data_IF_083666954096
#
_entry.id   IF_083666954096
#
_cell.length_a   1.000
_cell.length_b   1.000
_cell.length_c   1.000
_cell.angle_alpha   90.00
_cell.angle_beta   90.00
_cell.angle_gamma   90.00
#
_symmetry.space_group_name_H-M   'P 1'
#
loop_
_entity.id
_entity.type
_entity.pdbx_description
1 polymer ?
#
# COMPACT_ATOMS: atom_id res chain seq x y z
N UNK A 1 31.00 9.94 -2.38
CA UNK A 1 30.32 11.22 -1.56
C UNK A 1 28.78 10.43 -2.22
N UNK A 2 28.37 10.13 -3.38
CA UNK A 2 27.40 9.47 -3.93
C UNK A 2 26.68 7.79 -3.00
N UNK A 3 27.63 7.78 -3.07
CA UNK A 3 26.46 6.65 -1.91
C UNK A 3 26.25 6.72 -0.87
N UNK A 4 26.90 7.93 0.13
CA UNK A 4 26.29 8.40 1.01
C UNK A 4 25.32 9.70 1.55
N UNK A 5 25.08 10.30 0.30
CA UNK A 5 24.20 10.79 -0.11
C UNK A 5 22.63 10.12 -0.58
N UNK A 6 22.99 8.63 -1.10
CA UNK A 6 21.51 7.99 -1.36
C UNK A 6 21.43 6.90 -0.38
N UNK A 7 22.55 6.49 1.02
CA UNK A 7 22.47 6.14 2.45
C UNK A 7 20.78 7.28 2.71
N UNK A 8 21.49 8.79 3.04
CA UNK A 8 20.82 9.66 3.75
C UNK A 8 19.12 9.92 3.18
N UNK A 9 19.15 10.10 2.15
CA UNK A 9 18.10 9.71 1.04
C UNK A 9 17.11 8.72 1.00
N UNK A 10 17.80 7.74 1.60
CA UNK A 10 16.83 6.48 1.66
C UNK A 10 16.24 6.71 3.26
N UNK A 11 17.05 6.54 3.95
CA UNK A 11 16.54 7.32 5.49
C UNK A 11 15.70 8.12 5.84
N UNK A 12 15.59 9.49 4.68
CA UNK A 12 14.98 10.48 5.09
C UNK A 12 13.05 10.04 4.35
N UNK A 13 13.48 8.72 3.40
CA UNK A 13 12.34 8.56 2.75
C UNK A 13 12.01 7.39 3.80
N UNK A 14 12.09 7.26 4.40
CA UNK A 14 12.09 5.84 5.25
C UNK A 14 11.01 7.04 6.86
N UNK A 15 11.74 7.67 7.07
CA UNK A 15 11.35 8.82 7.99
C UNK A 15 9.86 9.54 7.31
N UNK A 16 10.35 9.87 6.29
CA UNK A 16 8.62 10.65 5.53
C UNK A 16 7.53 9.61 5.87
N UNK A 17 7.97 8.14 5.15
CA UNK A 17 6.43 7.49 5.06
C UNK A 17 6.34 6.94 6.39
N UNK A 18 7.30 7.06 7.09
CA UNK A 18 7.02 6.45 8.75
C UNK A 18 5.86 8.01 9.12
N UNK A 19 6.26 9.20 8.64
CA UNK A 19 5.24 10.67 9.61
C UNK A 19 4.19 10.44 8.41
N UNK A 20 4.15 10.42 7.56
CA UNK A 20 2.64 10.16 6.88
C UNK A 20 1.29 8.92 7.08
N UNK A 21 2.37 8.24 8.27
CA UNK A 21 1.35 7.03 8.74
C UNK A 21 0.42 7.76 10.02
N UNK A 22 1.24 8.94 10.59
CA UNK A 22 1.44 9.24 11.78
C UNK A 22 -0.19 10.47 11.76
N UNK A 23 0.55 11.34 10.52
CA UNK A 23 -0.26 12.34 10.28
C UNK A 23 -1.82 11.74 9.52
N UNK A 24 -1.73 11.28 8.46
CA UNK A 24 -3.39 10.77 7.79
C UNK A 24 -3.90 10.24 8.75
N UNK A 25 -3.47 9.00 9.87
CA UNK A 25 -4.01 8.51 11.06
C UNK A 25 -5.04 9.62 11.65
N UNK A 26 -4.27 10.61 12.20
CA UNK A 26 -4.35 11.28 13.22
C UNK A 26 -5.51 12.44 12.15
N UNK A 27 -5.71 12.96 11.36
CA UNK A 27 -6.82 13.20 10.43
C UNK A 27 -7.79 12.65 9.85
N UNK A 28 -7.78 11.68 9.83
CA UNK A 28 -8.65 10.53 9.83
C UNK A 28 -9.56 9.84 10.48
N UNK A 29 -8.96 9.99 11.70
CA UNK A 29 -9.64 10.18 13.43
C UNK A 29 -10.52 11.37 13.12
N UNK A 30 -10.21 12.68 12.71
CA UNK A 30 -10.98 13.44 13.00
C UNK A 30 -12.09 14.00 11.98
N UNK A 31 -12.37 12.61 10.96
CA UNK A 31 -13.51 12.26 9.96
C UNK A 31 -14.86 11.70 10.66
N UNK A 32 -14.60 11.39 11.93
CA UNK A 32 -15.73 10.68 12.50
C UNK A 32 -16.49 9.28 11.46
N UNK A 33 -15.72 9.06 11.35
CA UNK A 33 -16.19 7.58 10.65
C UNK A 33 -17.13 6.36 11.46
N UNK A 34 -18.39 5.77 10.83
CA UNK A 34 -19.16 5.37 11.48
C UNK A 34 -18.77 3.94 11.83
N UNK A 35 -17.61 3.29 11.46
CA UNK A 35 -17.61 1.83 11.93
C UNK A 35 -15.63 2.05 11.34
N UNK A 36 -15.10 1.27 11.92
CA UNK A 36 -13.60 0.75 11.84
C UNK A 36 -13.10 0.40 10.39
N UNK A 37 -14.03 -0.40 9.82
CA UNK A 37 -13.89 -0.37 8.55
C UNK A 37 -13.71 0.87 7.85
N UNK A 38 -14.85 1.42 7.56
CA UNK A 38 -14.37 2.80 7.04
C UNK A 38 -13.58 3.26 7.04
N UNK A 39 -13.07 3.75 8.24
CA UNK A 39 -11.96 4.05 8.95
C UNK A 39 -10.84 3.79 8.00
N UNK A 40 -10.42 2.75 8.24
CA UNK A 40 -9.04 1.57 7.66
C UNK A 40 -9.09 1.84 5.95
N UNK A 41 -10.26 1.66 5.56
CA UNK A 41 -10.71 2.10 4.24
C UNK A 41 -10.11 3.47 3.57
N UNK A 42 -10.06 4.53 4.28
CA UNK A 42 -10.21 6.01 4.28
C UNK A 42 -8.52 5.97 4.51
N UNK A 43 -8.11 5.62 5.52
CA UNK A 43 -6.38 5.63 5.86
C UNK A 43 -5.79 5.19 5.07
N UNK A 44 -6.17 3.52 4.58
CA UNK A 44 -5.25 2.66 3.36
C UNK A 44 -5.06 3.93 2.16
N UNK A 45 -6.29 4.18 1.59
CA UNK A 45 -6.45 5.12 0.71
C UNK A 45 -5.53 6.09 0.59
N UNK A 46 -5.44 7.23 1.54
CA UNK A 46 -4.87 8.24 1.61
C UNK A 46 -3.41 7.91 1.61
N UNK A 47 -3.22 6.73 2.68
CA UNK A 47 -1.40 5.97 2.66
C UNK A 47 -1.38 6.43 1.33
N UNK A 48 -1.52 5.07 0.40
CA UNK A 48 -1.46 4.57 -0.68
C UNK A 48 -1.12 5.44 -1.76
N UNK A 49 -1.90 6.57 -1.92
CA UNK A 49 -2.16 8.21 -2.70
C UNK A 49 -0.94 8.57 -2.01
N UNK A 50 -0.78 9.26 -0.93
CA UNK A 50 0.46 9.55 -0.37
C UNK A 50 2.08 9.12 -0.17
N UNK A 51 1.54 8.05 -0.05
CA UNK A 51 3.16 7.04 -0.48
C UNK A 51 3.28 7.16 -1.80
N UNK A 52 2.50 7.00 -2.80
CA UNK A 52 2.89 6.98 -4.15
C UNK A 52 3.30 8.11 -4.77
N UNK A 53 2.86 9.27 -4.37
CA UNK A 53 3.22 10.91 -4.66
C UNK A 53 4.48 10.91 -4.32
N UNK A 54 4.56 10.60 -2.99
CA UNK A 54 5.82 11.21 -2.31
C UNK A 54 7.04 9.79 -2.75
N UNK A 55 6.67 8.87 -2.92
CA UNK A 55 7.67 7.83 -3.57
C UNK A 55 7.83 7.59 -4.73
N UNK A 56 7.08 7.88 -5.47
CA UNK A 56 7.26 7.87 -7.23
C UNK A 56 7.30 9.16 -7.91
N UNK A 57 6.10 10.04 -7.78
CA UNK A 57 6.01 11.32 -8.70
C UNK A 57 7.43 12.45 -8.90
N UNK A 58 7.17 12.52 -6.65
CA UNK A 58 8.54 13.34 -6.34
C UNK A 58 9.57 12.73 -6.58
N UNK A 59 10.39 11.78 -6.96
CA UNK A 59 11.33 11.28 -7.76
C UNK A 59 11.57 11.54 -8.88
N UNK A 60 10.38 11.86 -9.77
CA UNK A 60 10.39 12.09 -11.26
C UNK A 60 10.65 13.89 -11.44
N UNK A 61 10.25 14.67 -10.15
CA UNK A 61 9.71 16.10 -10.32
C UNK A 61 11.28 16.18 -9.98
N UNK A 62 11.90 15.94 -8.76
CA UNK A 62 13.64 16.28 -8.38
C UNK A 62 14.52 16.13 -9.71
N UNK A 63 14.08 14.46 -10.76
CA UNK A 63 15.09 14.06 -11.77
C UNK A 63 14.00 15.03 -13.00
N UNK A 64 14.05 16.13 -12.95
CA UNK A 64 13.33 16.47 -14.69
C UNK A 64 14.09 16.26 -15.68
N UNK A 65 15.42 16.42 -15.71
CA UNK A 65 16.26 16.19 -16.94
C UNK A 65 16.30 14.84 -17.73
N UNK A 66 15.37 14.29 -18.38
CA UNK A 66 15.76 13.20 -19.04
C UNK A 66 16.68 12.72 -19.50
N UNK A 67 17.93 13.66 -20.09
CA UNK A 67 19.23 13.65 -20.41
C UNK A 67 20.26 12.55 -19.62
N UNK A 68 20.01 12.98 -18.38
CA UNK A 68 20.56 12.54 -16.83
C UNK A 68 19.87 11.15 -16.29
N UNK A 69 18.32 10.79 -17.41
CA UNK A 69 17.63 9.60 -16.11
C UNK A 69 18.23 8.09 -16.60
N UNK A 70 18.80 7.65 -17.56
CA UNK A 70 19.70 6.10 -17.52
C UNK A 70 21.40 6.33 -17.26
N UNK A 71 21.52 7.44 -16.59
CA UNK A 71 22.87 7.85 -15.97
C UNK A 71 23.18 7.33 -15.15
N UNK A 72 23.70 6.33 -14.47
CA UNK A 72 23.87 5.60 -12.73
C UNK A 72 24.16 6.82 -11.91
N UNK A 73 23.16 6.73 -11.00
CA UNK A 73 22.72 7.52 -9.61
C UNK A 73 21.81 8.96 -10.20
N UNK A 74 20.91 8.35 -11.11
CA UNK A 74 19.83 9.08 -11.34
C UNK A 74 18.36 8.47 -11.61
N UNK A 75 17.37 9.18 -12.07
CA UNK A 75 16.50 8.85 -11.89
C UNK A 75 15.66 7.00 -11.65
N UNK A 76 16.31 6.40 -13.08
CA UNK A 76 16.35 4.99 -13.45
C UNK A 76 17.12 4.30 -12.41
N UNK A 77 18.07 4.52 -12.05
CA UNK A 77 18.51 3.82 -10.44
C UNK A 77 18.11 4.00 -9.15
N UNK A 78 18.13 5.71 -9.14
CA UNK A 78 17.13 5.76 -7.85
C UNK A 78 15.85 4.97 -7.85
N UNK A 79 14.84 5.02 -8.73
CA UNK A 79 13.91 3.86 -8.96
C UNK A 79 13.97 2.37 -8.91
N UNK A 80 14.77 1.99 -9.41
CA UNK A 80 15.18 0.50 -8.85
C UNK A 80 15.58 0.24 -8.11
N UNK A 81 16.19 1.27 -7.52
CA UNK A 81 16.67 1.48 -5.96
C UNK A 81 15.10 0.93 -4.63
N UNK A 82 14.35 2.17 -5.13
CA UNK A 82 13.17 2.47 -4.89
C UNK A 82 12.32 1.26 -4.57
N UNK A 83 11.82 0.50 -6.28
CA UNK A 83 11.28 -0.72 -6.19
C UNK A 83 11.96 -1.97 -5.41
N UNK A 84 13.21 -2.29 -6.02
CA UNK A 84 13.45 -3.41 -4.47
C UNK A 84 13.48 -2.96 -3.03
N UNK A 85 13.65 -1.76 -2.87
CA UNK A 85 12.85 -1.74 -1.14
C UNK A 85 11.53 -2.20 -1.21
N UNK A 86 10.48 -1.31 -2.14
CA UNK A 86 9.13 -1.70 -1.64
C UNK A 86 8.83 -3.22 -1.79
N UNK A 87 9.89 -3.74 -2.63
CA UNK A 87 9.69 -5.58 -2.69
C UNK A 87 9.68 -6.06 -1.98
N UNK A 88 11.27 -5.74 -0.87
CA UNK A 88 11.66 -6.69 0.11
C UNK A 88 11.21 -5.79 1.23
N UNK A 89 11.15 -5.01 1.76
CA UNK A 89 10.92 -3.97 3.04
C UNK A 89 10.34 -5.19 4.04
N UNK A 90 8.57 -4.52 3.48
CA UNK A 90 7.60 -5.64 4.32
C UNK A 90 8.05 -7.54 4.79
N UNK A 91 8.73 -8.34 3.81
CA UNK A 91 9.17 -9.31 3.92
C UNK A 91 9.88 -9.39 5.01
N UNK A 92 10.57 -8.63 4.88
CA UNK A 92 11.93 -8.48 5.49
C UNK A 92 12.19 -7.71 7.02
N UNK A 93 11.11 -6.60 7.69
CA UNK A 93 11.15 -6.22 8.49
C UNK A 93 9.90 -7.17 9.38
N UNK A 94 9.46 -8.36 9.04
CA UNK A 94 8.51 -8.97 9.60
C UNK A 94 9.35 -10.23 9.76
N UNK A 95 10.33 -10.36 8.95
CA UNK A 95 11.04 -11.77 9.16
C UNK A 95 12.23 -11.37 10.69
N UNK A 96 12.41 -10.32 10.37
CA UNK A 96 13.31 -9.81 12.12
C UNK A 96 12.77 -9.60 13.04
N UNK A 97 10.89 -9.16 12.77
CA UNK A 97 10.23 -9.23 14.02
C UNK A 97 10.87 -8.66 15.11
N UNK A 98 11.50 -7.65 15.08
CA UNK A 98 12.32 -6.88 16.08
C UNK A 98 11.46 -6.71 17.34
N UNK A 99 10.36 -5.79 17.21
CA UNK A 99 9.80 -5.45 18.25
C UNK A 99 8.36 -7.28 19.02
N UNK A 100 8.62 -7.71 18.05
CA UNK A 100 8.24 -9.34 18.78
C UNK A 100 9.01 -9.90 19.61
N UNK A 101 10.52 -9.78 19.11
CA UNK A 101 11.79 -10.28 19.73
C UNK A 101 12.32 -9.41 20.98
N UNK A 102 11.97 -8.56 21.07
CA UNK A 102 12.02 -7.17 22.25
C UNK A 102 10.58 -7.32 23.21
N UNK A 103 9.18 -7.84 23.10
CA UNK A 103 8.29 -8.13 23.73
C UNK A 103 8.52 -9.65 24.75
N UNK A 104 9.02 -10.45 23.51
CA UNK A 104 9.66 -11.92 24.20
C UNK A 104 10.86 -11.91 25.09
N UNK A 105 11.94 -11.01 25.29
CA UNK A 105 12.65 -10.83 25.90
C UNK A 105 12.07 -9.87 27.33
N UNK A 106 11.17 -9.24 27.14
CA UNK A 106 10.82 -9.05 28.72
C UNK A 106 9.61 -9.91 29.03
N UNK A 107 8.72 -10.58 27.77
CA UNK A 107 7.89 -11.66 29.02
C UNK A 107 8.68 -12.64 29.66
N UNK A 108 10.08 -12.75 28.97
CA UNK A 108 10.94 -14.05 29.62
C UNK A 108 11.48 -13.13 31.03
N UNK A 109 12.09 -12.02 31.08
CA UNK A 109 12.07 -11.49 32.07
C UNK A 109 11.31 -11.61 33.37
N UNK A 110 10.22 -11.22 32.85
CA UNK A 110 8.75 -11.21 33.74
C UNK A 110 8.51 -12.66 34.63
N UNK A 111 8.91 -13.08 33.72
CA UNK A 111 8.33 -15.03 33.68
C UNK A 111 9.63 -15.67 34.99
N UNK A 112 10.93 -15.10 35.26
CA UNK A 112 12.14 -15.13 35.74
C UNK A 112 11.82 -14.41 36.99
N UNK A 113 10.80 -13.50 36.76
CA UNK A 113 10.59 -13.16 38.85
C UNK A 113 9.64 -13.52 39.15
N UNK A 114 8.29 -14.60 38.39
CA UNK A 114 7.84 -15.78 39.22
C UNK A 114 6.90 -14.81 40.27
N UNK A 115 7.16 -15.21 41.58
CA UNK A 115 6.26 -14.63 42.54
C UNK A 115 6.89 -13.09 42.46
N UNK A 116 7.53 -12.54 42.40
CA UNK A 116 7.86 -11.48 42.73
C UNK A 116 7.44 -10.16 41.59
N UNK A 117 6.51 -10.52 40.53
CA UNK A 117 6.04 -10.20 39.46
C UNK A 117 4.79 -9.00 40.06
N UNK A 118 4.96 -8.10 40.13
CA UNK A 118 4.30 -6.38 40.54
C UNK A 118 3.62 -6.41 39.51
N UNK A 119 3.49 -6.74 37.73
CA UNK A 119 2.56 -6.41 36.57
C UNK A 119 0.48 -7.14 37.16
N UNK A 120 0.25 -5.68 36.89
CA UNK A 120 -1.02 -5.85 36.81
C UNK A 120 -1.66 -6.75 35.77
N UNK A 121 -2.75 -7.73 36.21
CA UNK A 121 -3.27 -8.69 34.76
C UNK A 121 -3.29 -7.62 33.04
N UNK A 122 -3.62 -6.44 33.33
CA UNK A 122 -3.54 -5.82 32.08
C UNK A 122 -2.44 -5.85 31.49
N UNK A 123 -1.26 -5.18 32.55
CA UNK A 123 -0.36 -5.34 31.87
C UNK A 123 0.60 -6.78 31.15
N UNK A 124 0.48 -7.63 31.50
CA UNK A 124 0.72 -9.26 31.65
C UNK A 124 0.18 -9.81 30.32
N UNK A 125 -1.26 -8.95 30.28
CA UNK A 125 -1.96 -9.55 29.36
C UNK A 125 -1.45 -8.55 27.58
N UNK A 126 -1.15 -7.45 27.95
CA UNK A 126 -0.01 -6.92 26.64
C UNK A 126 0.46 -6.85 26.61
N UNK A 127 1.50 -7.89 27.57
CA UNK A 127 2.83 -8.68 27.22
C UNK A 127 2.96 -9.72 26.07
N UNK A 128 1.92 -10.66 26.89
CA UNK A 128 1.84 -11.97 25.97
C UNK A 128 1.07 -11.64 24.92
N UNK A 129 0.30 -10.75 24.52
CA UNK A 129 -0.64 -10.87 23.59
C UNK A 129 0.44 -10.19 22.24
N UNK A 130 -0.02 -10.74 21.05
CA UNK A 130 0.64 -10.31 19.80
C UNK A 130 0.21 -9.29 19.24
N UNK A 131 1.12 -7.96 18.75
CA UNK A 131 1.15 -7.04 18.09
C UNK A 131 -0.43 -6.76 17.21
N UNK A 132 -1.00 -5.96 17.29
CA UNK A 132 -2.59 -5.73 16.27
C UNK A 132 -2.12 -5.42 14.95
N UNK A 133 -2.54 -5.82 13.83
CA UNK A 133 -2.42 -6.02 13.03
C UNK A 133 -2.98 -4.41 12.27
N UNK A 134 -2.16 -4.18 11.83
CA UNK A 134 -2.33 -2.95 10.26
C UNK A 134 -2.64 -3.35 9.53
N UNK A 135 -3.80 -3.59 8.90
CA UNK A 135 -4.51 -3.71 8.01
C UNK A 135 -4.47 -2.98 7.21
N UNK A 136 -5.02 -1.86 7.49
CA UNK A 136 -4.56 -0.13 6.45
C UNK A 136 -3.51 0.30 5.81
N UNK A 137 -2.35 -0.13 6.59
CA UNK A 137 -1.31 0.19 5.97
C UNK A 137 0.05 -1.25 5.36
N UNK A 138 -0.67 -2.49 5.44
CA UNK A 138 -0.49 -3.48 4.99
C UNK A 138 -0.85 -2.88 3.42
N UNK A 139 -2.33 -3.17 3.29
CA UNK A 139 -2.85 -2.98 2.11
C UNK A 139 -2.15 -1.26 1.37
N UNK A 140 -1.82 -0.68 1.71
CA UNK A 140 -1.62 0.69 1.51
C UNK A 140 -0.02 0.56 0.69
N UNK A 141 1.02 -0.42 1.53
CA UNK A 141 1.87 -0.76 1.14
C UNK A 141 2.60 -1.65 -0.19
N UNK A 142 1.38 -2.52 0.21
CA UNK A 142 0.99 -3.40 -1.41
C UNK A 142 0.40 -2.73 -2.88
N UNK A 143 -0.35 -1.60 -2.01
CA UNK A 143 -1.14 -0.79 -3.35
C UNK A 143 0.45 0.23 -4.07
N UNK A 144 0.62 0.81 -3.18
CA UNK A 144 2.24 1.52 -3.49
C UNK A 144 2.97 0.32 -4.16
N UNK A 145 3.74 -0.44 -3.74
CA UNK A 145 4.49 -1.07 -4.52
C UNK A 145 3.41 -1.43 -6.16
N UNK A 146 2.31 -2.24 -5.97
CA UNK A 146 2.41 -2.42 -6.97
C UNK A 146 1.84 -0.92 -8.33
N UNK A 147 1.21 0.42 -7.55
CA UNK A 147 1.23 1.52 -8.25
C UNK A 147 2.82 1.85 -8.77
N UNK A 148 3.81 1.98 -8.01
CA UNK A 148 5.04 2.55 -8.55
C UNK A 148 5.58 1.55 -9.46
N UNK A 149 5.73 0.12 -9.25
CA UNK A 149 6.01 -1.17 -10.85
C UNK A 149 5.15 -0.94 -11.91
N UNK A 150 3.88 -0.58 -11.66
CA UNK A 150 3.65 -0.04 -12.77
C UNK A 150 4.00 1.47 -13.37
N UNK A 151 3.73 2.45 -12.89
CA UNK A 151 4.06 3.61 -13.45
C UNK A 151 5.56 3.68 -13.89
N UNK A 152 6.67 2.92 -13.29
CA UNK A 152 7.91 3.10 -13.78
C UNK A 152 8.06 1.78 -15.02
N UNK A 153 7.23 1.22 -15.08
CA UNK A 153 7.96 0.30 -16.17
C UNK A 153 7.85 0.61 -17.12
N UNK A 154 7.27 1.74 -18.28
CA UNK A 154 8.03 2.30 -19.35
C UNK A 154 9.79 2.48 -19.68
N UNK A 155 10.18 2.52 -18.46
CA UNK A 155 11.63 2.99 -18.37
C UNK A 155 12.02 1.60 -17.55
N UNK A 156 11.43 1.18 -16.87
CA UNK A 156 12.09 -0.05 -16.36
C UNK A 156 11.23 -1.29 -16.45
N UNK A 157 11.35 -1.65 -17.47
CA UNK A 157 10.75 -2.88 -17.70
C UNK A 157 10.68 -4.67 -16.71
N UNK A 158 11.98 -4.32 -16.25
CA UNK A 158 12.00 -4.97 -14.70
C UNK A 158 11.31 -5.35 -13.75
N UNK A 159 10.36 -3.69 -13.84
CA UNK A 159 9.68 -3.65 -12.44
C UNK A 159 8.38 -4.38 -12.39
N UNK A 160 7.99 -4.81 -13.71
CA UNK A 160 6.76 -6.13 -13.28
C UNK A 160 6.66 -7.39 -12.81
N UNK A 161 8.12 -7.85 -13.17
CA UNK A 161 8.62 -9.30 -12.22
C UNK A 161 8.97 -8.59 -10.92
N UNK A 162 9.25 -7.94 -10.61
CA UNK A 162 9.47 -7.58 -8.96
C UNK A 162 8.21 -6.80 -8.61
N UNK A 163 6.68 -6.67 -9.06
CA UNK A 163 5.89 -6.45 -8.42
C UNK A 163 5.00 -7.56 -8.39
N UNK A 164 5.75 -8.46 -9.31
CA UNK A 164 5.10 -10.32 -9.02
C UNK A 164 5.59 -10.88 -7.97
N UNK A 165 7.30 -11.27 -7.89
CA UNK A 165 7.93 -11.11 -6.80
C UNK A 165 7.17 -10.76 -5.64
N UNK A 166 7.33 -9.70 -5.09
CA UNK A 166 7.09 -8.79 -3.80
C UNK A 166 5.60 -9.08 -4.02
N UNK A 167 4.29 -9.14 -4.66
CA UNK A 167 3.53 -9.71 -4.05
C UNK A 167 3.06 -10.88 -3.25
N UNK A 168 4.16 -12.19 -3.73
CA UNK A 168 4.51 -13.41 -3.25
C UNK A 168 4.96 -13.28 -2.55
N UNK A 169 6.09 -12.67 -2.20
CA UNK A 169 6.76 -12.12 -0.65
C UNK A 169 5.77 -11.93 0.22
N UNK A 170 5.14 -10.83 0.22
CA UNK A 170 4.26 -10.01 0.81
C UNK A 170 2.96 -11.13 0.84
N UNK A 171 2.50 -12.15 0.64
CA UNK A 171 1.89 -12.87 0.54
C UNK A 171 1.97 -13.65 1.85
N UNK A 172 3.25 -14.16 1.42
CA UNK A 172 3.88 -15.11 2.81
C UNK A 172 4.14 -14.58 3.61
N UNK A 173 4.45 -13.24 3.64
CA UNK A 173 4.91 -12.83 5.09
C UNK A 173 3.81 -12.17 6.03
N UNK A 174 2.98 -11.88 5.32
CA UNK A 174 1.50 -11.41 6.17
C UNK A 174 0.94 -12.99 6.09
N UNK A 175 0.96 -14.21 5.85
CA UNK A 175 0.27 -14.95 6.09
C UNK A 175 0.88 -15.49 7.27
N UNK A 176 2.10 -15.62 7.44
CA UNK A 176 2.92 -16.09 8.67
C UNK A 176 2.97 -15.20 9.49
N UNK A 177 2.67 -13.86 9.32
CA UNK A 177 2.41 -13.03 10.43
C UNK A 177 1.06 -12.77 11.03
N UNK A 178 0.32 -13.06 10.60
CA UNK A 178 -1.48 -13.50 10.79
C UNK A 178 -1.43 -14.69 11.61
N UNK A 179 -0.69 -16.07 11.39
CA UNK A 179 -1.29 -16.93 11.67
C UNK A 179 -0.19 -17.41 13.19
N UNK A 180 1.15 -16.90 13.40
CA UNK A 180 2.06 -16.69 14.04
C UNK A 180 2.55 -16.04 14.97
N UNK A 181 1.70 -14.82 15.06
CA UNK A 181 2.55 -13.86 15.10
C UNK A 181 1.95 -12.31 16.21
N UNK A 182 0.32 -12.12 15.28
CA UNK A 182 -0.21 -11.12 15.55
C UNK A 182 -1.95 -11.90 16.37
N UNK A 183 -1.91 -11.24 17.20
CA UNK A 183 -3.45 -11.09 17.71
C UNK A 183 -4.28 -11.30 16.93
N UNK A 184 -5.41 -11.86 17.31
CA UNK A 184 -6.80 -11.59 16.50
C UNK A 184 -7.47 -10.60 15.82
N UNK A 185 -6.71 -10.67 15.06
CA UNK A 185 -7.07 -8.80 14.03
C UNK A 185 -8.65 -8.83 14.59
N UNK A 186 -8.87 -7.33 14.46
CA UNK A 186 -10.97 -7.50 14.47
C UNK A 186 -11.13 -7.55 13.37
N UNK A 187 -12.95 -7.81 13.28
CA UNK A 187 -13.46 -8.65 12.18
C UNK A 187 -13.91 -7.46 11.04
N UNK A 188 -12.77 -7.13 10.04
CA UNK A 188 -13.28 -6.31 8.77
C UNK A 188 -14.30 -6.74 7.90
N UNK A 189 -15.25 -5.91 7.46
CA UNK A 189 -16.03 -6.34 6.21
C UNK A 189 -15.21 -6.29 5.01
N UNK A 190 -16.64 -6.98 4.18
CA UNK A 190 -16.11 -7.11 2.52
C UNK A 190 -16.11 -5.72 1.95
N UNK A 191 -16.38 -4.65 2.39
CA UNK A 191 -16.33 -3.63 2.21
C UNK A 191 -14.96 -3.25 1.32
N UNK A 192 -13.60 -3.91 2.74
CA UNK A 192 -12.34 -3.21 2.58
C UNK A 192 -11.90 -4.07 1.32
N UNK A 193 -11.74 -5.20 1.04
CA UNK A 193 -11.13 -6.27 0.24
C UNK A 193 -12.18 -5.67 -0.98
N UNK A 194 -13.39 -5.61 -1.65
CA UNK A 194 -14.35 -5.59 -2.54
C UNK A 194 -14.09 -3.82 -2.93
N UNK A 195 -13.47 -2.98 -2.05
CA UNK A 195 -13.28 -1.40 -2.76
C UNK A 195 -11.57 -1.68 -3.26
N UNK A 196 -10.40 -2.31 -2.55
CA UNK A 196 -9.03 -2.80 -3.23
C UNK A 196 -9.22 -3.02 -4.40
N UNK A 197 -10.22 -4.54 -4.53
CA UNK A 197 -10.16 -5.10 -5.72
C UNK A 197 -10.97 -4.32 -7.30
N UNK A 198 -12.07 -3.36 -6.56
CA UNK A 198 -12.80 -2.47 -7.31
C UNK A 198 -11.24 -1.52 -8.00
N UNK A 199 -10.62 -0.90 -7.19
CA UNK A 199 -9.76 -0.19 -7.39
C UNK A 199 -8.61 -0.13 -8.04
N UNK A 200 -8.06 -1.62 -8.22
CA UNK A 200 -7.06 -2.41 -9.00
C UNK A 200 -6.92 -1.52 -10.70
N UNK A 201 -8.14 -1.57 -11.30
CA UNK A 201 -7.92 -1.39 -12.99
C UNK A 201 -7.88 0.22 -12.88
N UNK A 202 -8.43 0.70 -11.47
CA UNK A 202 -7.73 2.29 -11.73
C UNK A 202 -6.53 2.41 -12.19
N UNK A 203 -5.30 1.62 -11.48
CA UNK A 203 -3.80 1.45 -11.81
C UNK A 203 -3.25 1.53 -12.84
N UNK A 204 -4.47 1.30 -13.88
CA UNK A 204 -4.08 1.73 -15.00
C UNK A 204 -4.04 3.07 -16.00
N UNK A 205 -5.10 3.66 -15.42
CA UNK A 205 -4.73 5.23 -15.58
C UNK A 205 -3.36 5.48 -14.87
N UNK A 206 -2.85 5.39 -13.91
CA UNK A 206 -1.33 5.76 -13.25
C UNK A 206 -0.50 5.43 -14.62
N UNK A 207 -0.50 4.01 -14.96
CA UNK A 207 0.38 3.74 -16.43
C UNK A 207 0.41 4.43 -17.33
N UNK A 208 -0.65 4.96 -17.88
CA UNK A 208 -0.82 5.58 -18.56
C UNK A 208 -0.40 6.86 -19.03
N UNK A 209 -0.88 7.76 -18.09
CA UNK A 209 -0.17 9.07 -17.55
C UNK A 209 1.51 8.90 -17.50
N UNK A 210 2.25 7.57 -16.61
CA UNK A 210 3.13 7.93 -16.85
C UNK A 210 4.13 7.43 -17.98
N UNK A 211 3.55 6.33 -19.05
CA UNK A 211 3.94 6.37 -20.23
C UNK A 211 3.78 7.38 -21.11
N UNK A 212 2.92 8.43 -20.77
CA UNK A 212 2.70 9.75 -21.85
C UNK A 212 3.97 10.61 -21.33
N UNK A 213 4.03 10.90 -19.61
CA UNK A 213 5.07 11.48 -18.84
C UNK A 213 6.51 11.11 -19.67
N UNK A 214 6.94 9.90 -19.29
CA UNK A 214 8.17 8.93 -19.90
C UNK A 214 8.22 9.06 -21.22
N UNK A 215 7.53 9.00 -22.11
CA UNK A 215 7.88 8.97 -23.69
C UNK A 215 8.05 10.29 -24.13
N UNK A 216 7.79 11.24 -23.75
CA UNK A 216 7.61 13.12 -24.18
C UNK A 216 8.39 13.83 -24.09
N UNK A 217 8.85 12.95 -22.79
CA UNK A 217 10.61 13.80 -21.58
C UNK A 217 11.83 13.04 -22.76
N UNK A 218 11.64 11.60 -23.02
CA UNK A 218 12.93 10.99 -23.62
C UNK A 218 12.66 11.17 -25.18
N UNK A 219 11.91 11.65 -25.88
CA UNK A 219 11.52 11.96 -26.70
C UNK A 219 12.17 13.58 -26.97
N UNK A 220 11.72 14.71 -26.18
CA UNK A 220 12.68 16.36 -26.00
C UNK A 220 13.48 15.54 -25.28
N UNK A 221 14.54 14.81 -24.78
CA UNK A 221 15.61 14.20 -24.43
C UNK A 221 16.29 13.87 -25.58
N UNK A 222 16.22 13.99 -26.60
CA UNK A 222 16.62 12.68 -27.84
C UNK A 222 16.94 14.03 -29.05
N UNK A 223 15.89 14.77 -29.20
CA UNK A 223 15.20 16.34 -30.26
C UNK A 223 16.73 16.72 -29.49
N UNK A 224 16.80 17.26 -28.79
CA UNK A 224 18.27 18.14 -28.24
C UNK A 224 19.57 17.45 -28.22
N UNK A 225 19.48 16.33 -27.80
CA UNK A 225 20.94 15.58 -27.80
C UNK A 225 21.34 16.14 -29.77
N UNK A 226 20.44 15.51 -30.36
CA UNK A 226 20.30 15.54 -31.67
C UNK A 226 21.02 16.71 -32.78
N UNK A 227 19.93 17.85 -32.07
CA UNK A 227 20.85 19.19 -32.47
C UNK A 227 21.77 19.61 -32.24
N UNK A 228 22.69 19.10 -30.75
CA UNK A 228 23.86 19.02 -30.64
C UNK A 228 24.76 18.83 -31.71
N UNK A 229 24.30 17.61 -32.19
CA UNK A 229 25.02 16.69 -32.85
C UNK A 229 24.94 16.98 -34.46
N UNK A 230 23.97 17.91 -34.80
CA UNK A 230 23.98 18.71 -36.02
C UNK A 230 25.34 19.18 -36.59
N UNK A 231 26.08 19.15 -36.03
CA UNK A 231 27.80 19.37 -36.53
C UNK A 231 27.69 18.30 -37.91
N UNK A 232 27.26 17.31 -38.05
CA UNK A 232 27.31 16.34 -39.22
C UNK A 232 26.67 15.10 -39.28
N UNK A 233 25.99 15.55 -40.70
CA UNK A 233 25.11 14.36 -41.02
C UNK A 233 23.62 14.07 -40.36
N UNK A 234 22.52 13.93 -41.37
CA UNK A 234 20.91 13.85 -40.69
C UNK A 234 21.13 12.25 -40.74
N UNK A 235 21.52 11.78 -39.26
CA UNK A 235 21.54 10.08 -39.54
C UNK A 235 19.57 10.00 -39.16
N UNK A 236 19.73 9.23 -40.76
CA UNK A 236 18.14 8.26 -40.92
C UNK A 236 17.50 7.79 -39.81
N UNK A 237 18.40 6.88 -39.34
CA UNK A 237 17.61 5.72 -37.74
C UNK A 237 17.20 7.01 -36.63
N UNK A 238 17.48 8.04 -36.66
CA UNK A 238 16.70 8.95 -35.67
C UNK A 238 15.31 9.55 -36.17
N UNK A 239 15.29 9.68 -37.49
CA UNK A 239 14.22 10.21 -37.91
C UNK A 239 12.78 9.26 -37.41
N UNK A 240 13.33 7.36 -38.16
CA UNK A 240 12.90 6.07 -38.19
C UNK A 240 12.13 6.27 -36.42
N UNK A 241 13.32 6.32 -35.54
CA UNK A 241 12.63 5.92 -34.62
C UNK A 241 12.25 7.07 -33.66
N UNK A 242 12.05 8.44 -34.17
CA UNK A 242 10.98 9.57 -33.63
C UNK A 242 9.73 8.80 -34.02
N UNK A 243 9.77 8.85 -35.82
CA UNK A 243 8.27 8.26 -36.18
C UNK A 243 7.62 6.96 -35.30
N UNK A 244 8.27 6.18 -34.86
CA UNK A 244 7.74 4.92 -34.16
C UNK A 244 8.06 5.33 -32.73
N UNK A 245 7.95 6.57 -31.75
CA UNK A 245 7.71 7.01 -30.96
C UNK A 245 6.05 7.85 -30.60
N UNK A 246 5.84 8.34 -32.00
CA UNK A 246 4.71 8.81 -32.22
C UNK A 246 3.64 7.87 -31.58
N UNK A 247 3.62 6.55 -32.58
CA UNK A 247 2.42 6.42 -32.18
C UNK A 247 2.45 5.15 -31.39
N UNK A 248 2.93 4.88 -30.29
CA UNK A 248 2.95 3.89 -29.24
C UNK A 248 2.55 4.62 -28.25
N UNK A 249 2.19 5.78 -27.68
CA UNK A 249 0.82 6.45 -26.97
C UNK A 249 -0.03 6.15 -27.26
N UNK A 250 -0.41 6.18 -28.48
CA UNK A 250 -1.54 6.31 -29.06
C UNK A 250 -2.27 4.72 -28.92
N UNK A 251 -1.52 3.94 -29.35
CA UNK A 251 -1.45 2.43 -29.04
C UNK A 251 -1.58 2.15 -27.93
N UNK A 252 -0.94 2.50 -26.57
CA UNK A 252 -0.76 2.18 -25.07
C UNK A 252 -2.54 2.85 -24.37
N UNK A 253 -3.01 4.10 -25.27
CA UNK A 253 -4.65 4.32 -24.87
C UNK A 253 -5.18 3.61 -25.25
N UNK A 254 -5.51 3.30 -26.68
CA UNK A 254 -6.44 2.43 -27.01
C UNK A 254 -6.63 0.51 -26.21
N UNK A 255 -5.58 0.24 -25.76
CA UNK A 255 -5.09 -0.78 -24.68
C UNK A 255 -5.76 -0.86 -23.64
N UNK A 256 -5.14 0.93 -23.08
CA UNK A 256 -6.25 0.96 -21.99
C UNK A 256 -7.62 1.35 -21.46
N UNK A 257 -8.17 1.62 -22.50
CA UNK A 257 -9.44 1.92 -23.01
C UNK A 257 -10.16 0.36 -23.36
N UNK A 258 -9.89 -0.44 -23.85
CA UNK A 258 -9.98 -1.61 -23.93
C UNK A 258 -10.25 -2.59 -22.45
N UNK A 259 -9.19 -2.11 -21.65
CA UNK A 259 -9.09 -2.88 -20.24
C UNK A 259 -9.72 -2.19 -19.14
N UNK A 260 -10.53 -1.07 -19.71
CA UNK A 260 -11.23 -0.15 -18.88
C UNK A 260 -12.98 -0.82 -19.49
N UNK A 261 -13.05 -1.31 -20.64
CA UNK A 261 -14.24 -1.37 -21.21
C UNK A 261 -14.30 -2.65 -20.82
N UNK A 262 -13.33 -3.77 -20.63
CA UNK A 262 -13.89 -5.05 -20.09
C UNK A 262 -14.38 -5.20 -18.87
N UNK A 263 -15.13 -5.68 -18.73
CA UNK A 263 -15.96 -6.39 -17.29
C UNK A 263 -15.10 -7.05 -16.28
N UNK A 264 -14.23 -6.72 -16.11
CA UNK A 264 -13.33 -6.85 -15.20
C UNK A 264 -13.86 -6.52 -13.62
N UNK A 265 -14.64 -5.42 -13.58
CA UNK A 265 -15.52 -5.16 -12.28
C UNK A 265 -16.53 -5.66 -12.15
N UNK A 266 -17.35 -6.14 -13.57
CA UNK A 266 -18.22 -7.15 -13.03
C UNK A 266 -18.28 -8.38 -12.92
N UNK A 267 -16.98 -9.07 -13.50
CA UNK A 267 -16.24 -10.30 -12.94
C UNK A 267 -15.70 -10.38 -11.10
N UNK A 268 -15.08 -9.52 -10.78
CA UNK A 268 -14.56 -9.10 -9.48
C UNK A 268 -16.21 -9.00 -8.75
N UNK A 269 -17.12 -8.24 -9.44
CA UNK A 269 -18.33 -8.15 -8.45
C UNK A 269 -18.96 -9.72 -8.06
N UNK A 270 -19.30 -10.14 -9.47
CA UNK A 270 -19.70 -11.37 -9.87
C UNK A 270 -18.71 -12.77 -8.49
N UNK A 271 -17.34 -12.50 -8.01
CA UNK A 271 -16.86 -13.52 -7.36
C UNK A 271 -17.21 -12.85 -5.89
N UNK A 272 -17.40 -11.79 -5.57
CA UNK A 272 -17.66 -10.91 -4.56
C UNK A 272 -18.96 -11.26 -4.15
N UNK A 273 -19.82 -10.86 -4.95
CA UNK A 273 -21.27 -10.98 -4.54
C UNK A 273 -21.67 -12.70 -4.17
N UNK A 274 -20.91 -13.77 -4.39
CA UNK A 274 -21.45 -14.99 -4.11
C UNK A 274 -20.86 -15.24 -2.68
N UNK A 275 -20.30 -14.50 -2.15
CA UNK A 275 -19.79 -14.26 -0.93
C UNK A 275 -20.72 -13.01 0.58
N UNK A 276 -21.60 -12.37 -0.23
CA UNK A 276 -21.66 -11.26 -0.11
C UNK A 276 -22.77 -11.00 0.65
N UNK A 277 -23.66 -11.97 1.37
CA UNK A 277 -25.05 -12.04 1.77
C UNK A 277 -24.88 -11.86 3.76
N UNK A 278 -24.30 -10.41 3.62
CA UNK A 278 -24.27 -10.48 4.90
C UNK A 278 -25.10 -8.73 4.75
N UNK A 279 -26.98 -9.01 5.06
CA UNK A 279 -27.68 -8.16 5.21
C UNK A 279 -27.43 -6.56 5.14
N UNK A 280 -26.88 -5.90 4.22
CA UNK A 280 -26.88 -4.55 4.50
C UNK A 280 -28.12 -3.44 4.68
N UNK A 281 -29.22 -4.64 4.11
CA UNK A 281 -30.64 -3.74 4.89
C UNK A 281 -31.23 -3.74 6.21
N UNK A 282 -30.55 -4.71 7.15
CA UNK A 282 -30.66 -5.18 8.56
C UNK A 282 -30.49 -3.89 9.32
N UNK A 283 -31.51 -3.36 10.15
CA UNK A 283 -30.79 -2.21 11.01
C UNK A 283 -29.87 -2.77 12.11
N UNK A 284 -29.19 -1.67 13.03
CA UNK A 284 -27.88 -2.25 13.61
C UNK A 284 -28.43 -3.21 14.92
N UNK A 285 -29.72 -3.11 15.07
CA UNK A 285 -30.17 -3.57 16.17
C UNK A 285 -30.69 -4.63 16.18
N UNK A 286 -30.89 -5.34 14.53
CA UNK A 286 -31.19 -6.95 14.38
C UNK A 286 -30.06 -7.80 14.04
N UNK A 287 -28.81 -6.59 13.99
CA UNK A 287 -27.28 -7.63 13.69
C UNK A 287 -26.45 -7.53 14.77
N UNK A 288 -26.80 -6.37 15.80
CA UNK A 288 -26.01 -6.49 16.99
C UNK A 288 -25.21 -7.63 17.94
N UNK A 289 -26.07 -8.72 17.71
CA UNK A 289 -26.09 -9.79 18.90
C UNK A 289 -25.29 -10.84 17.63
N UNK A 290 -24.81 -10.42 16.54
CA UNK A 290 -24.04 -11.22 15.70
C UNK A 290 -22.36 -11.08 16.00
N UNK A 291 -22.54 -9.55 16.10
CA UNK A 291 -21.00 -8.97 16.76
C UNK A 291 -20.16 -9.42 17.72
N UNK A 292 -19.08 -9.73 17.73
CA UNK A 292 -18.19 -10.53 18.91
C UNK A 292 -17.96 -8.97 20.05
N UNK A 293 -17.92 -7.82 19.15
CA UNK A 293 -18.01 -6.26 19.61
C UNK A 293 -19.01 -5.16 19.11
N UNK A 294 -20.03 -4.47 19.85
CA UNK A 294 -20.03 -3.81 19.51
C UNK A 294 -20.23 -2.22 20.25
N UNK A 295 -20.68 -1.14 19.90
CA UNK A 295 -20.34 -0.09 19.84
C UNK A 295 -21.56 0.63 21.25
N UNK A 296 -22.37 -0.39 21.45
CA UNK A 296 -23.52 -0.34 22.59
C UNK A 296 -22.64 -0.82 24.38
N UNK A 297 -21.91 -2.06 23.38
CA UNK A 297 -20.96 -2.73 24.75
C UNK A 297 -19.64 -2.25 25.10
N UNK A 298 -18.87 -1.64 24.38
CA UNK A 298 -17.42 -0.66 23.95
C UNK A 298 -17.52 0.59 24.93
N UNK A 299 -18.85 1.35 24.28
CA UNK A 299 -19.01 2.61 25.28
C UNK A 299 -19.48 2.69 26.64
N UNK A 300 -18.09 3.32 27.11
CA UNK A 300 -18.33 3.64 28.72
C UNK A 300 -19.93 3.61 29.84
N UNK A 301 -20.17 4.63 28.40
CA UNK A 301 -21.28 5.52 28.91
C UNK A 301 -22.95 4.55 28.94
N UNK A 302 -22.58 3.95 27.84
CA UNK A 302 -24.04 3.06 27.35
C UNK A 302 -23.36 1.52 27.57
N UNK A 303 -22.48 0.87 28.29
CA UNK A 303 -21.95 -0.54 28.34
C UNK A 303 -23.47 -1.54 29.12
N UNK A 304 -24.00 -0.36 30.52
CA UNK A 304 -24.51 -1.87 30.99
C UNK A 304 -25.65 -1.26 30.87
N UNK A 305 -26.23 -0.48 29.69
CA UNK A 305 -27.38 -0.58 28.76
C UNK A 305 -27.36 -1.69 27.71
N UNK A 306 -26.40 -1.92 27.01
CA UNK A 306 -26.20 -2.38 26.28
C UNK A 306 -25.68 -3.64 26.32
N UNK A 307 -25.64 -4.41 27.48
CA UNK A 307 -25.50 -5.44 27.98
C UNK A 307 -26.69 -5.91 28.72
N UNK A 308 -27.64 -5.06 28.93
CA UNK A 308 -29.34 -5.62 29.54
C UNK A 308 -29.71 -5.74 28.33
N UNK A 309 -29.82 -5.16 27.29
CA UNK A 309 -30.48 -5.09 25.99
C UNK A 309 -29.82 -6.93 25.15
N UNK A 310 -28.67 -7.30 25.64
CA UNK A 310 -28.17 -8.48 24.69
C UNK A 310 -28.74 -9.84 25.33
N UNK A 311 -28.92 -9.64 27.13
CA UNK A 311 -29.77 -10.37 28.05
C UNK A 311 -31.01 -10.54 27.59
N UNK A 312 -32.17 -9.37 27.28
CA UNK A 312 -33.22 -9.41 26.87
C UNK A 312 -33.13 -10.30 26.17
N UNK A 313 -32.78 -9.96 24.62
CA UNK A 313 -32.97 -10.01 23.46
C UNK A 313 -32.38 -11.95 23.19
N UNK A 314 -31.71 -12.52 24.46
CA UNK A 314 -31.44 -13.80 24.35
C UNK A 314 -32.42 -14.24 25.28
N UNK A 315 -33.44 -13.72 26.06
CA UNK A 315 -34.32 -14.43 26.62
C UNK A 315 -36.00 -14.86 25.84
N UNK A 316 -35.34 -13.84 24.66
CA UNK A 316 -36.68 -14.15 23.61
C UNK A 316 -36.51 -15.16 22.95
#
# INVERSE_FOLDING_TARGET
MVYFISIMASLVLMIVNYLLVFVIRRFSLSERHETTTKLNVSVAIKLTIARFINSSVVLVIVNSDAKEWFKGGNLVYDASILIILLTFQQPFLYSINIWGRLRKCKRNTQVALGEECKLTQREANLICEGPPLDVANNIANFMNLIMTCIFYSPIIPQAIPFAFVGSILQYWANKYMLLRKHKMPDMFSVLMASFFANFMPWIIFVWTISYFIFLERIEAGYEFLSEIRRGGDIDIKQVVISAKMHYRPQIAMIFVAVCLITPIRSFINRMVDENEALDQDKAYQDLCHTFPSDYDKENPLTSKKGQMRLIEIQLQ
#
